data_IF_343023413152
#
_entry.id   IF_343023413152
#
_cell.length_a   1.000
_cell.length_b   1.000
_cell.length_c   1.000
_cell.angle_alpha   90.00
_cell.angle_beta   90.00
_cell.angle_gamma   90.00
#
_symmetry.space_group_name_H-M   'P 1'
#
loop_
_entity.id
_entity.type
_entity.pdbx_description
1 polymer ?
#
# COMPACT_ATOMS: atom_id res chain seq x y z
N UNK A 1 17.01 2.80 13.34
CA UNK A 1 15.55 3.07 13.45
C UNK A 1 15.41 2.29 14.67
N UNK A 2 14.15 2.31 15.82
CA UNK A 2 14.03 2.05 17.11
C UNK A 2 13.47 0.17 16.36
N UNK A 3 13.77 -0.41 17.80
CA UNK A 3 12.84 -2.00 17.41
C UNK A 3 11.39 -1.14 17.87
N UNK A 4 10.74 -1.15 17.17
CA UNK A 4 9.42 -1.16 17.08
C UNK A 4 8.68 -2.02 17.94
N UNK A 5 7.77 -2.06 18.71
CA UNK A 5 6.89 -3.56 19.00
C UNK A 5 5.26 -2.57 19.76
N UNK A 6 4.30 -2.23 19.12
CA UNK A 6 3.42 -1.40 19.93
C UNK A 6 2.42 -2.69 20.13
N UNK A 7 2.35 -3.97 19.50
CA UNK A 7 0.84 -5.02 19.98
C UNK A 7 0.77 -5.60 18.12
N UNK A 8 0.20 -4.47 17.52
CA UNK A 8 -0.42 -5.19 16.30
C UNK A 8 0.79 -4.26 15.08
N UNK A 9 0.12 -4.69 13.74
CA UNK A 9 0.78 -4.16 12.75
C UNK A 9 0.10 -2.72 12.51
N UNK A 10 -1.17 -2.47 12.58
CA UNK A 10 -1.08 -1.33 12.49
C UNK A 10 -0.46 -0.35 13.46
N UNK A 11 -0.04 -0.26 14.73
CA UNK A 11 0.49 0.47 15.51
C UNK A 11 1.81 0.49 15.27
N UNK A 12 2.94 -0.61 14.84
CA UNK A 12 4.20 -0.98 14.20
C UNK A 12 4.27 -0.17 13.46
N UNK A 13 3.30 -0.07 12.38
CA UNK A 13 3.55 0.83 10.65
C UNK A 13 3.31 1.93 11.00
N UNK A 14 2.14 2.41 11.59
CA UNK A 14 2.54 4.12 12.22
C UNK A 14 3.59 4.70 12.67
N UNK A 15 3.68 4.15 13.28
CA UNK A 15 5.28 4.31 14.57
C UNK A 15 6.67 4.34 13.58
N UNK A 16 6.37 3.35 12.73
CA UNK A 16 7.52 3.14 11.51
C UNK A 16 7.58 4.44 10.40
N UNK A 17 5.91 4.66 10.28
CA UNK A 17 5.67 5.90 9.05
C UNK A 17 6.45 7.11 9.57
N UNK A 18 5.59 7.16 10.73
CA UNK A 18 5.97 8.61 11.41
C UNK A 18 8.12 8.72 11.91
N UNK A 19 8.44 7.67 12.30
CA UNK A 19 10.29 7.92 12.43
C UNK A 19 10.52 7.81 10.89
N UNK A 20 9.88 7.44 9.79
CA UNK A 20 10.69 7.63 8.50
C UNK A 20 10.32 9.14 7.94
N UNK A 21 9.66 9.25 8.04
CA UNK A 21 9.05 10.76 7.67
C UNK A 21 9.81 11.72 8.57
N UNK A 22 9.61 11.69 9.37
CA UNK A 22 10.76 12.40 10.48
C UNK A 22 12.10 12.58 9.76
N UNK A 23 12.72 11.17 10.09
CA UNK A 23 14.33 10.64 8.90
C UNK A 23 14.10 11.42 7.45
N UNK A 24 13.49 10.94 6.45
CA UNK A 24 13.13 11.91 5.05
C UNK A 24 13.80 13.67 4.83
N UNK A 25 12.80 14.06 6.13
CA UNK A 25 13.25 15.37 6.18
C UNK A 25 14.14 15.76 6.92
N UNK A 26 15.09 15.18 7.33
CA UNK A 26 16.16 15.58 8.50
C UNK A 26 17.24 15.50 7.23
N UNK A 27 18.29 16.58 8.12
CA UNK A 27 19.52 16.62 7.29
C UNK A 27 20.22 15.35 6.82
N UNK A 28 20.18 14.77 7.94
CA UNK A 28 20.96 13.00 7.30
C UNK A 28 20.58 12.26 6.55
N UNK A 29 18.69 12.29 6.39
CA UNK A 29 18.30 11.20 5.77
C UNK A 29 18.36 12.21 4.16
N UNK A 30 18.65 13.32 4.24
CA UNK A 30 18.98 14.45 2.95
C UNK A 30 19.99 14.03 2.39
N UNK A 31 21.03 14.25 2.90
CA UNK A 31 22.36 13.29 2.69
C UNK A 31 22.60 11.91 2.65
N UNK A 32 22.25 11.24 2.81
CA UNK A 32 22.04 10.19 2.69
C UNK A 32 21.35 10.10 1.05
N UNK A 33 20.08 10.45 1.33
CA UNK A 33 19.49 10.40 0.07
C UNK A 33 20.19 11.00 -1.37
N UNK A 34 21.34 11.68 -1.33
CA UNK A 34 22.27 12.04 -2.25
C UNK A 34 23.34 11.39 -2.30
N UNK A 35 24.09 10.66 -1.41
CA UNK A 35 24.94 9.66 -1.26
C UNK A 35 24.47 8.29 -2.02
N UNK A 36 22.86 7.90 -1.89
CA UNK A 36 22.81 6.51 -2.88
C UNK A 36 22.28 7.18 -3.99
N UNK A 37 21.90 8.37 -4.43
CA UNK A 37 22.14 8.32 -5.54
C UNK A 37 23.04 8.29 -7.00
N UNK A 38 23.84 9.26 -5.81
CA UNK A 38 25.42 9.44 -6.34
C UNK A 38 26.60 8.60 -6.60
N UNK A 39 26.51 7.08 -6.13
CA UNK A 39 27.47 5.95 -6.27
C UNK A 39 26.57 5.30 -7.68
N UNK A 40 25.77 5.66 -7.91
CA UNK A 40 25.55 4.87 -9.03
C UNK A 40 26.38 5.28 -10.27
N UNK A 41 27.09 6.24 -10.14
CA UNK A 41 28.21 7.19 -11.04
C UNK A 41 29.24 7.03 -10.67
N UNK A 42 29.91 6.54 -9.16
CA UNK A 42 30.79 6.58 -8.78
C UNK A 42 31.34 5.00 -7.53
N UNK A 43 31.96 4.50 -8.39
CA UNK A 43 32.28 2.80 -7.90
C UNK A 43 32.88 2.90 -6.45
N UNK A 44 33.90 4.20 -6.35
CA UNK A 44 34.58 4.29 -4.80
C UNK A 44 33.67 4.50 -4.00
N UNK A 45 32.82 5.47 -4.12
CA UNK A 45 31.41 5.66 -3.24
C UNK A 45 30.50 4.14 -3.14
N UNK A 46 30.29 3.91 -3.76
CA UNK A 46 29.54 2.51 -4.03
C UNK A 46 30.06 1.43 -2.92
N UNK A 47 30.97 1.26 -3.31
CA UNK A 47 31.95 0.49 -2.36
C UNK A 47 31.64 1.06 -0.46
N UNK A 48 32.03 2.44 -0.31
CA UNK A 48 32.11 2.79 0.98
C UNK A 48 30.28 2.79 1.26
N UNK A 49 29.53 2.72 0.27
CA UNK A 49 27.63 2.90 0.42
C UNK A 49 27.82 1.77 0.51
N UNK A 50 28.01 0.40 0.22
CA UNK A 50 27.63 -0.88 0.30
C UNK A 50 27.81 -1.27 1.60
N UNK A 51 29.01 -1.21 2.14
CA UNK A 51 29.40 -1.23 3.87
C UNK A 51 28.53 -0.78 4.26
N UNK A 52 28.23 0.74 4.88
CA UNK A 52 26.98 1.68 5.68
C UNK A 52 25.61 0.63 5.88
N UNK A 53 25.62 0.63 7.27
CA UNK A 53 24.38 -0.15 7.63
C UNK A 53 23.60 0.38 7.63
N UNK A 54 22.56 0.68 6.57
CA UNK A 54 21.00 0.50 5.83
C UNK A 54 20.35 -0.39 5.73
N UNK A 55 20.81 -1.52 6.17
CA UNK A 55 19.49 -2.63 6.70
C UNK A 55 19.28 -2.43 7.79
N UNK A 56 19.03 -1.53 8.69
CA UNK A 56 18.96 -1.57 9.75
C UNK A 56 17.31 -1.42 10.14
N UNK A 57 16.77 -0.74 8.74
CA UNK A 57 15.01 0.20 9.00
C UNK A 57 14.73 -1.68 8.03
N UNK A 58 15.37 -2.02 7.68
CA UNK A 58 14.93 -3.35 6.34
C UNK A 58 14.61 -4.65 7.83
N UNK A 59 16.17 -4.43 8.74
CA UNK A 59 15.79 -5.16 9.87
C UNK A 59 14.41 -5.07 10.57
N UNK A 60 14.21 -3.70 11.43
CA UNK A 60 12.92 -3.77 11.73
C UNK A 60 11.77 -3.54 11.44
N UNK A 61 11.87 -3.45 9.50
CA UNK A 61 10.29 -3.86 9.37
C UNK A 61 10.10 -5.31 9.41
N UNK A 62 10.97 -6.30 8.72
CA UNK A 62 11.26 -7.65 9.09
C UNK A 62 10.44 -8.24 10.05
N UNK A 63 11.05 -7.68 11.25
CA UNK A 63 10.88 -7.87 12.79
C UNK A 63 9.65 -7.51 12.57
N UNK A 64 8.53 -5.99 12.41
CA UNK A 64 7.18 -6.25 12.35
C UNK A 64 6.37 -6.69 11.88
N UNK A 65 6.87 -7.23 10.62
CA UNK A 65 5.87 -8.01 9.76
C UNK A 65 6.04 -9.75 9.90
N UNK A 66 7.28 -9.86 10.16
CA UNK A 66 7.39 -11.43 11.00
C UNK A 66 6.63 -11.91 12.34
N UNK A 67 6.30 -10.57 13.41
CA UNK A 67 5.37 -10.72 14.61
C UNK A 67 4.28 -10.62 14.09
N UNK A 68 3.49 -9.66 12.57
CA UNK A 68 2.45 -9.59 12.36
C UNK A 68 1.87 -11.13 11.47
N UNK A 69 2.50 -12.22 11.20
CA UNK A 69 2.62 -13.55 10.33
C UNK A 69 2.53 -14.39 11.49
N UNK A 70 3.30 -14.29 12.74
CA UNK A 70 2.96 -14.68 14.11
C UNK A 70 2.04 -14.86 14.59
N UNK A 71 1.07 -13.45 14.62
CA UNK A 71 -0.38 -13.05 15.09
C UNK A 71 -1.36 -13.50 14.59
N UNK A 72 -0.99 -13.87 13.09
CA UNK A 72 -2.03 -14.42 11.90
C UNK A 72 -2.60 -13.19 11.79
N UNK A 73 -2.11 -11.84 11.58
CA UNK A 73 -3.05 -10.42 11.47
C UNK A 73 -2.61 -10.19 9.70
N UNK A 74 -1.68 -11.13 8.86
CA UNK A 74 -1.74 -11.05 7.42
C UNK A 74 -1.34 -12.69 6.99
N UNK A 75 -1.09 -12.49 5.91
CA UNK A 75 -0.45 -13.64 4.48
C UNK A 75 0.65 -14.07 4.72
N UNK A 76 1.25 -15.28 5.58
CA UNK A 76 2.75 -15.41 5.43
C UNK A 76 3.18 -15.61 3.76
N UNK A 77 2.54 -15.36 2.75
CA UNK A 77 3.34 -15.05 1.41
C UNK A 77 3.26 -13.71 1.08
N UNK A 78 3.20 -12.45 2.14
CA UNK A 78 3.19 -11.18 2.33
C UNK A 78 5.43 -10.89 2.42
N UNK A 79 5.87 -10.62 1.22
CA UNK A 79 7.14 -10.24 1.47
C UNK A 79 7.10 -8.95 2.40
N UNK A 80 8.37 -9.28 3.34
CA UNK A 80 8.23 -8.14 4.36
C UNK A 80 9.13 -7.05 3.88
N UNK A 81 9.32 -6.84 2.64
CA UNK A 81 10.25 -5.64 2.07
C UNK A 81 9.46 -4.79 1.44
N UNK A 82 8.19 -5.59 0.53
CA UNK A 82 7.14 -4.71 0.20
C UNK A 82 6.08 -3.95 0.78
N UNK A 83 5.99 -4.34 2.03
CA UNK A 83 5.44 -3.38 2.99
C UNK A 83 6.26 -2.35 3.34
N UNK A 84 7.67 -2.66 3.80
CA UNK A 84 8.12 -1.68 3.70
C UNK A 84 8.69 -0.82 2.78
N UNK A 85 8.53 -1.29 1.40
CA UNK A 85 8.93 -0.37 -0.05
C UNK A 85 7.64 0.57 -0.16
N UNK A 86 6.42 0.17 0.30
CA UNK A 86 5.27 0.68 0.20
C UNK A 86 4.87 2.06 0.69
N UNK A 87 5.03 1.85 1.82
CA UNK A 87 5.13 2.95 3.20
C UNK A 87 6.43 3.83 2.99
N UNK A 88 7.79 3.33 2.93
CA UNK A 88 8.57 4.23 2.66
C UNK A 88 9.02 4.90 1.79
N UNK A 89 8.83 4.07 0.37
CA UNK A 89 8.78 4.70 -0.70
C UNK A 89 7.42 5.96 -1.10
N UNK A 90 6.65 5.73 -0.53
CA UNK A 90 5.48 6.64 -0.68
C UNK A 90 5.66 7.81 -0.23
N UNK A 91 5.85 7.63 0.67
CA UNK A 91 6.98 8.71 1.92
C UNK A 91 7.68 9.48 1.84
N UNK A 92 8.78 8.89 0.79
CA UNK A 92 10.51 9.02 0.50
C UNK A 92 9.45 9.98 -0.51
N UNK A 93 8.90 9.77 -2.35
CA UNK A 93 8.40 10.05 -2.63
C UNK A 93 7.50 11.53 -2.57
N UNK A 94 6.25 11.28 -1.55
CA UNK A 94 5.92 12.58 -0.72
C UNK A 94 6.53 13.79 -0.95
N UNK A 95 7.61 13.55 0.57
CA UNK A 95 8.54 14.42 0.54
C UNK A 95 9.20 15.35 -0.16
N UNK A 96 9.79 14.50 -1.56
CA UNK A 96 10.44 14.90 -2.25
C UNK A 96 9.74 15.75 -3.65
N UNK A 97 8.38 15.80 -3.64
CA UNK A 97 8.03 16.08 -4.69
C UNK A 97 6.53 17.00 -4.25
N UNK A 98 6.80 17.42 -2.90
CA UNK A 98 6.11 18.86 -2.16
C UNK A 98 6.53 19.71 -1.75
N UNK A 99 6.23 20.86 -2.54
CA UNK A 99 6.84 22.10 -2.49
C UNK A 99 7.21 22.19 -1.57
N UNK A 100 8.23 23.35 -0.78
CA UNK A 100 8.46 23.69 1.06
C UNK A 100 6.97 24.09 1.07
N UNK A 101 6.36 25.47 0.31
CA UNK A 101 5.52 26.16 0.61
C UNK A 101 4.46 25.79 1.35
N UNK A 102 3.96 24.37 1.32
CA UNK A 102 3.11 22.92 1.26
C UNK A 102 3.13 21.82 2.47
N UNK A 103 4.31 21.84 2.74
CA UNK A 103 5.31 20.90 3.62
C UNK A 103 3.93 20.65 4.98
N UNK A 104 4.25 21.57 5.75
CA UNK A 104 3.10 21.80 6.96
C UNK A 104 1.59 20.93 6.75
N UNK A 105 1.02 21.01 6.07
CA UNK A 105 -0.20 20.64 4.89
C UNK A 105 0.06 19.67 4.43
N UNK A 106 1.07 18.61 3.81
CA UNK A 106 1.25 17.56 3.41
C UNK A 106 2.00 16.38 4.67
N UNK A 107 2.43 17.05 5.27
CA UNK A 107 3.43 16.13 6.28
C UNK A 107 2.86 15.82 7.50
N UNK A 108 1.43 15.62 7.43
CA UNK A 108 0.15 15.24 8.79
C UNK A 108 -0.12 13.63 9.27
N UNK A 109 -0.19 13.69 10.31
CA UNK A 109 -0.80 12.37 10.86
C UNK A 109 -1.55 11.28 10.47
N UNK A 110 -2.71 12.62 9.67
CA UNK A 110 -3.85 11.96 8.87
C UNK A 110 -3.27 11.43 7.69
N UNK A 111 -2.43 12.01 6.94
CA UNK A 111 -1.53 11.68 5.70
C UNK A 111 -0.56 10.10 6.43
N UNK A 112 -0.77 9.91 6.92
CA UNK A 112 0.33 8.85 7.33
C UNK A 112 -0.33 7.57 8.07
N UNK A 113 -1.48 7.62 8.46
CA UNK A 113 -2.84 7.08 9.03
C UNK A 113 -3.66 6.84 7.82
N UNK A 114 -3.66 7.66 6.83
CA UNK A 114 -4.18 7.00 4.99
C UNK A 114 -3.60 6.10 4.47
N UNK A 115 -2.43 6.21 4.34
CA UNK A 115 -1.09 5.30 4.09
C UNK A 115 -1.27 4.28 4.59
N UNK A 116 -1.01 4.01 6.07
CA UNK A 116 -0.76 2.56 6.52
C UNK A 116 -2.17 2.12 6.52
N UNK A 117 -3.23 2.70 6.89
CA UNK A 117 -4.63 2.08 6.37
C UNK A 117 -4.94 1.60 4.90
N UNK A 118 -4.08 2.15 3.85
CA UNK A 118 -4.53 1.62 2.83
C UNK A 118 -3.52 0.84 2.53
N UNK A 119 -2.08 0.52 3.04
CA UNK A 119 -1.05 -0.87 2.44
C UNK A 119 -1.91 -2.21 3.38
N UNK A 120 -2.26 -1.62 4.89
CA UNK A 120 -2.69 -2.82 5.43
C UNK A 120 -4.18 -3.54 4.72
N UNK A 121 -4.76 -2.98 4.26
CA UNK A 121 -6.16 -3.38 3.09
C UNK A 121 -5.08 -3.72 1.95
N UNK A 122 -4.46 -3.74 1.20
CA UNK A 122 -3.50 -3.91 0.22
C UNK A 122 -2.89 -5.37 0.29
N UNK A 123 -2.77 -5.57 1.77
CA UNK A 123 -2.15 -6.78 2.05
C UNK A 123 -2.75 -7.48 2.94
N UNK A 124 -3.89 -7.49 3.04
CA UNK A 124 -5.39 -8.50 3.68
C UNK A 124 -5.21 -8.39 4.81
N UNK A 125 -4.67 -7.32 5.55
CA UNK A 125 -4.74 -7.10 7.32
C UNK A 125 -5.89 -7.86 8.09
N UNK A 126 -5.54 -8.68 9.03
CA UNK A 126 -7.21 -8.75 9.80
C UNK A 126 -6.34 -8.73 11.05
N UNK A 127 -7.88 -7.33 11.48
CA UNK A 127 -7.29 -6.99 13.30
C UNK A 127 -7.92 -8.23 13.97
N UNK A 128 -6.77 -8.67 14.99
CA UNK A 128 -7.34 -9.52 15.93
C UNK A 128 -7.65 -9.36 16.80
N UNK A 129 -8.57 -8.73 16.90
CA UNK A 129 -9.41 -8.53 18.09
C UNK A 129 -9.37 -9.59 19.07
N UNK A 130 -9.26 -9.06 20.16
CA UNK A 130 -9.39 -10.11 21.52
C UNK A 130 -10.19 -10.54 22.01
N UNK A 131 -11.78 -10.80 21.21
CA UNK A 131 -12.84 -11.81 21.74
C UNK A 131 -12.70 -12.81 19.97
N UNK A 132 -11.94 -12.53 19.46
CA UNK A 132 -11.46 -14.08 18.06
C UNK A 132 -12.78 -14.68 17.37
N UNK A 133 -13.70 -13.16 17.36
CA UNK A 133 -14.85 -13.12 16.02
C UNK A 133 -14.33 -12.68 14.57
N UNK A 134 -13.78 -13.34 14.06
CA UNK A 134 -13.65 -12.49 12.48
C UNK A 134 -15.12 -12.38 11.88
N UNK A 135 -15.17 -11.11 11.99
CA UNK A 135 -16.53 -10.39 11.19
C UNK A 135 -16.16 -10.37 9.51
N UNK A 136 -16.55 -11.39 8.95
CA UNK A 136 -17.03 -11.65 7.72
C UNK A 136 -15.99 -12.07 6.52
N UNK A 137 -16.35 -13.30 5.84
CA UNK A 137 -16.43 -13.99 4.48
C UNK A 137 -17.54 -14.67 4.62
N UNK A 138 -18.84 -14.44 3.76
CA UNK A 138 -19.93 -14.93 3.56
C UNK A 138 -19.73 -15.86 2.58
N UNK A 139 -19.98 -17.11 2.87
CA UNK A 139 -19.36 -18.06 1.33
C UNK A 139 -20.38 -18.48 0.71
N UNK A 140 -20.83 -17.70 -0.31
CA UNK A 140 -21.35 -17.56 -1.37
C UNK A 140 -21.47 -18.74 -2.17
N UNK A 141 -21.34 -20.20 -1.94
CA UNK A 141 -21.45 -21.07 -2.78
C UNK A 141 -23.23 -21.52 -3.61
N UNK A 142 -22.82 -21.11 -4.94
CA UNK A 142 -24.17 -21.67 -5.45
C UNK A 142 -24.05 -22.34 -6.70
N UNK A 143 -23.73 -23.75 -6.23
CA UNK A 143 -23.63 -24.88 -7.30
C UNK A 143 -25.05 -25.17 -8.08
N UNK A 144 -25.36 -24.70 -9.29
CA UNK A 144 -26.44 -25.13 -10.13
C UNK A 144 -26.72 -24.96 -11.46
N UNK A 145 -26.36 -25.82 -12.06
CA UNK A 145 -26.16 -26.36 -13.43
C UNK A 145 -27.04 -27.05 -13.54
N UNK A 146 -28.38 -26.99 -14.18
CA UNK A 146 -29.80 -27.63 -15.12
C UNK A 146 -30.47 -26.64 -15.53
N UNK A 147 -31.62 -26.82 -16.00
CA UNK A 147 -31.46 -27.70 -17.82
C UNK A 147 -32.53 -26.83 -18.66
N UNK A 148 -32.03 -26.90 -19.67
CA UNK A 148 -33.11 -25.99 -20.83
C UNK A 148 -34.01 -26.43 -21.08
N UNK A 149 -35.48 -25.58 -21.37
CA UNK A 149 -36.47 -25.98 -22.11
C UNK A 149 -37.02 -25.09 -23.00
N UNK A 150 -37.57 -25.37 -24.15
CA UNK A 150 -37.72 -24.86 -25.09
C UNK A 150 -39.58 -24.36 -25.24
N UNK A 151 -40.26 -23.76 -26.09
CA UNK A 151 -40.87 -23.74 -27.47
C UNK A 151 -41.26 -22.62 -28.19
N UNK A 152 -41.02 -22.22 -28.87
CA UNK A 152 -42.54 -21.25 -29.89
C UNK A 152 -43.29 -20.38 -29.47
N UNK A 153 -43.64 -19.28 -30.05
CA UNK A 153 -43.56 -18.96 -31.67
C UNK A 153 -44.42 -17.19 -31.47
N UNK A 154 -44.27 -16.39 -32.56
CA UNK A 154 -43.50 -16.36 -34.07
C UNK A 154 -44.27 -15.10 -34.71
N UNK A 155 -43.58 -14.34 -35.25
CA UNK A 155 -44.25 -13.46 -36.54
C UNK A 155 -45.48 -12.47 -36.27
N UNK A 156 -45.08 -11.25 -36.94
CA UNK A 156 -44.50 -10.76 -38.05
C UNK A 156 -43.58 -9.83 -36.82
N UNK A 157 -43.54 -8.34 -37.09
CA UNK A 157 -42.89 -7.26 -38.20
C UNK A 157 -41.76 -6.39 -37.82
N UNK A 158 -41.32 -5.36 -38.61
CA UNK A 158 -41.48 -4.83 -40.29
C UNK A 158 -42.26 -3.69 -40.54
N UNK A 159 -42.11 -2.72 -40.30
CA UNK A 159 -42.16 -1.45 -40.76
C UNK A 159 -41.28 -0.37 -40.10
N UNK A 160 -40.23 0.66 -40.74
CA UNK A 160 -40.18 1.10 -41.60
C UNK A 160 -40.33 2.47 -41.98
N UNK A 161 -40.21 3.78 -41.69
CA UNK A 161 -39.40 5.31 -41.57
C UNK A 161 -38.77 5.68 -40.37
N UNK A 162 -37.80 6.56 -40.46
CA UNK A 162 -37.24 7.69 -41.76
C UNK A 162 -37.91 9.10 -41.73
N UNK A 163 -36.70 9.95 -42.27
CA UNK A 163 -36.72 11.08 -41.63
C UNK A 163 -36.15 11.65 -40.06
N UNK A 164 -35.20 12.41 -39.73
CA UNK A 164 -34.27 13.57 -40.57
C UNK A 164 -34.49 15.00 -40.27
N UNK A 165 -33.73 15.83 -40.43
CA UNK A 165 -33.49 17.26 -39.53
C UNK A 165 -33.43 17.22 -38.69
N UNK A 166 -32.16 18.18 -37.84
CA UNK A 166 -31.32 19.44 -38.69
C UNK A 166 -32.32 20.50 -38.40
N UNK A 167 -31.44 21.71 -37.93
CA UNK A 167 -30.66 21.93 -37.97
C UNK A 167 -30.65 23.31 -37.29
N UNK A 168 -29.19 23.78 -36.32
CA UNK A 168 -28.76 24.52 -35.74
C UNK A 168 -29.69 26.38 -34.76
N UNK A 169 -29.26 26.63 -34.00
CA UNK A 169 -28.97 28.49 -33.71
C UNK A 169 -28.00 28.02 -33.05
#
# INVERSE_FOLDING_TARGET
>A
MGNINLGNLELDLREFARQWMAFVQSVEGSMISRLVMDRRSNEELAAVIGELDYPDYIRSTRALVRRAVERGEIDPGITPTLIADLVAGAITTHVRSTPPGLAEKAYTESYLKQLVDTVLRGVGYRDVDSSGVHVGQATARSTGRRGPASRSRSITSVDAEADAGDEKA
#
